data_IF_723501413111
#
_entry.id   IF_723501413111
#
_cell.length_a   1.000
_cell.length_b   1.000
_cell.length_c   1.000
_cell.angle_alpha   90.00
_cell.angle_beta   90.00
_cell.angle_gamma   90.00
#
_symmetry.space_group_name_H-M   'P 1'
#
loop_
_entity.id
_entity.type
_entity.pdbx_description
1 polymer ?
#
# COMPACT_ATOMS: atom_id res chain seq x y z
N UNK A 1 5.59 -28.25 3.32
CA UNK A 1 6.28 -26.99 4.07
C UNK A 1 7.20 -26.15 2.82
N UNK A 2 6.70 -25.54 2.01
CA UNK A 2 7.74 -24.83 1.16
C UNK A 2 8.87 -24.02 1.58
N UNK A 3 10.08 -24.03 1.40
CA UNK A 3 10.95 -23.38 2.20
C UNK A 3 10.72 -22.08 1.34
N UNK A 4 10.94 -20.99 2.44
CA UNK A 4 11.36 -19.76 2.24
C UNK A 4 12.67 -19.73 1.56
N UNK A 5 12.81 -19.00 0.75
CA UNK A 5 13.90 -18.53 -0.15
C UNK A 5 14.82 -17.53 0.83
N UNK A 6 16.16 -17.96 0.80
CA UNK A 6 17.00 -16.84 1.54
C UNK A 6 17.85 -16.13 0.19
N UNK A 7 17.62 -14.67 0.91
CA UNK A 7 18.29 -13.65 -0.33
C UNK A 7 20.16 -14.36 -0.57
N UNK A 8 20.52 -13.92 -1.53
CA UNK A 8 21.48 -14.46 -1.84
C UNK A 8 22.81 -12.99 -1.93
N UNK A 9 22.11 -11.60 -1.39
CA UNK A 9 22.56 -10.81 -0.78
C UNK A 9 22.01 -9.98 0.04
N UNK A 10 23.01 -8.59 1.23
CA UNK A 10 22.17 -7.99 1.89
C UNK A 10 22.13 -6.78 1.35
N UNK A 11 20.32 -6.41 1.50
CA UNK A 11 20.34 -5.07 0.68
C UNK A 11 20.46 -4.13 1.65
N UNK A 12 20.70 -2.59 1.05
CA UNK A 12 21.07 -1.36 2.12
C UNK A 12 19.88 -0.74 2.46
N UNK A 13 18.54 -1.44 1.95
CA UNK A 13 16.95 -0.55 2.49
C UNK A 13 16.14 -1.93 2.08
N UNK A 14 15.44 -2.02 3.26
CA UNK A 14 13.98 -2.65 2.81
C UNK A 14 12.88 -1.56 3.24
N UNK A 15 12.40 -2.00 2.02
CA UNK A 15 11.25 -0.73 1.82
C UNK A 15 9.90 -0.96 1.51
N UNK A 16 9.20 -0.35 2.02
CA UNK A 16 7.42 -1.13 2.07
C UNK A 16 6.31 -0.14 1.62
N UNK A 17 5.59 -0.93 0.83
CA UNK A 17 4.17 0.35 0.99
C UNK A 17 3.55 -0.07 2.19
N UNK A 18 2.57 0.93 2.79
CA UNK A 18 2.24 1.27 4.14
C UNK A 18 0.92 0.29 4.20
N UNK A 19 -0.19 1.09 3.57
CA UNK A 19 -1.35 1.00 3.66
C UNK A 19 -2.24 -0.37 3.36
N UNK A 20 -2.70 -1.51 3.47
CA UNK A 20 -3.13 -2.84 3.31
C UNK A 20 -1.70 -3.71 3.37
N UNK A 21 -0.47 -3.19 3.89
CA UNK A 21 0.61 -3.85 4.12
C UNK A 21 0.70 -4.18 5.46
N UNK A 22 1.95 -2.83 5.95
CA UNK A 22 1.83 -2.59 7.36
C UNK A 22 0.80 -2.06 8.17
N UNK A 23 -0.17 -1.62 7.82
CA UNK A 23 -1.40 -1.07 8.43
C UNK A 23 -2.67 -1.48 7.86
N UNK A 24 -3.86 -2.27 8.35
CA UNK A 24 -4.92 -2.18 8.13
C UNK A 24 -5.14 -1.50 7.06
N UNK A 25 -6.15 -2.22 6.44
CA UNK A 25 -6.95 -0.96 5.27
C UNK A 25 -8.55 -1.59 5.11
N UNK A 26 -8.96 -1.66 6.24
CA UNK A 26 -10.82 -2.04 6.17
C UNK A 26 -11.67 -1.04 5.59
N UNK A 27 -11.68 -0.72 4.44
CA UNK A 27 -12.86 0.46 3.48
C UNK A 27 -13.88 -0.23 3.20
N UNK A 28 -14.31 -1.24 3.89
CA UNK A 28 -15.42 -2.06 3.42
C UNK A 28 -16.75 -1.53 4.46
N UNK A 29 -15.99 -1.53 5.90
CA UNK A 29 -17.23 -0.97 6.64
C UNK A 29 -17.71 0.32 6.34
N UNK A 30 -16.70 1.10 6.00
CA UNK A 30 -17.08 2.75 6.00
C UNK A 30 -17.84 2.75 4.47
N UNK A 31 -17.44 1.83 3.54
CA UNK A 31 -18.20 1.47 2.48
C UNK A 31 -20.00 1.29 2.76
N UNK A 32 -20.02 0.40 3.49
CA UNK A 32 -21.01 -0.33 3.14
C UNK A 32 -22.08 0.97 4.44
N UNK A 33 -21.57 1.36 4.96
CA UNK A 33 -21.83 2.61 6.08
C UNK A 33 -22.20 4.03 4.60
N UNK A 34 -21.40 4.30 3.62
CA UNK A 34 -21.84 5.39 3.28
C UNK A 34 -23.09 5.05 1.77
N UNK A 35 -23.33 3.67 1.69
CA UNK A 35 -24.34 3.19 0.26
C UNK A 35 -24.82 1.86 0.84
N UNK A 36 -24.78 1.40 1.58
CA UNK A 36 -24.85 -0.29 1.69
C UNK A 36 -26.40 -0.48 1.82
N UNK A 37 -27.29 0.20 2.18
CA UNK A 37 -28.64 0.62 1.70
C UNK A 37 -29.01 0.61 0.57
N UNK A 38 -28.66 1.10 -0.40
CA UNK A 38 -28.14 1.30 -1.96
C UNK A 38 -28.11 0.48 -2.74
N UNK A 39 -27.17 -0.77 -2.40
CA UNK A 39 -26.84 -2.12 -3.43
C UNK A 39 -27.56 -3.00 -2.35
N UNK A 40 -28.41 -3.55 -3.58
CA UNK A 40 -28.47 -5.23 -3.67
C UNK A 40 -27.17 -6.27 -3.05
N UNK A 41 -28.15 -6.87 -1.97
CA UNK A 41 -26.79 -7.46 -0.85
C UNK A 41 -25.95 -8.22 -2.17
N UNK A 42 -26.98 -9.33 -2.90
CA UNK A 42 -26.05 -10.02 -4.39
C UNK A 42 -25.12 -9.32 -5.13
N UNK A 43 -25.11 -7.93 -5.32
CA UNK A 43 -23.98 -6.94 -5.81
C UNK A 43 -23.03 -6.28 -4.78
N UNK A 44 -22.84 -6.53 -3.62
CA UNK A 44 -22.25 -6.06 -3.01
C UNK A 44 -20.89 -5.99 -3.21
N UNK A 45 -20.03 -7.56 -3.58
CA UNK A 45 -19.03 -7.68 -3.43
C UNK A 45 -18.58 -7.17 -5.28
N UNK A 46 -19.45 -6.72 -5.97
CA UNK A 46 -19.46 -6.27 -7.41
C UNK A 46 -19.25 -4.81 -7.20
N UNK A 47 -19.66 -3.82 -6.44
CA UNK A 47 -19.29 -2.61 -6.07
C UNK A 47 -18.17 -2.49 -5.75
N UNK A 48 -18.43 -3.19 -3.98
CA UNK A 48 -16.95 -2.60 -3.81
C UNK A 48 -15.02 -3.61 -4.75
N UNK A 49 -15.56 -3.89 -5.35
CA UNK A 49 -14.20 -4.59 -6.52
C UNK A 49 -14.15 -2.84 -7.66
N UNK A 50 -15.54 -2.66 -7.44
CA UNK A 50 -15.32 -1.61 -8.84
C UNK A 50 -15.20 -0.78 -8.48
N UNK A 51 -15.40 0.16 -7.11
CA UNK A 51 -15.07 0.93 -6.37
C UNK A 51 -13.52 0.96 -6.54
N UNK A 52 -12.77 -0.29 -5.93
CA UNK A 52 -11.43 -0.19 -5.76
C UNK A 52 -10.64 -0.39 -7.16
N UNK A 53 -11.53 -0.15 -8.22
CA UNK A 53 -10.85 -0.37 -9.37
C UNK A 53 -10.79 1.40 -10.11
N UNK A 54 -11.96 2.76 -9.78
CA UNK A 54 -12.26 3.39 -9.38
C UNK A 54 -11.07 4.27 -8.71
N UNK A 55 -10.89 4.06 -7.54
CA UNK A 55 -9.27 4.70 -6.88
C UNK A 55 -8.14 4.04 -7.61
N UNK A 56 -7.94 2.91 -7.87
CA UNK A 56 -6.54 2.85 -8.66
C UNK A 56 -6.62 3.46 -10.12
N UNK A 57 -8.07 3.83 -10.73
CA UNK A 57 -7.82 4.83 -11.83
C UNK A 57 -7.51 6.05 -11.53
N UNK A 58 -7.83 6.72 -10.20
CA UNK A 58 -8.22 7.97 -10.37
C UNK A 58 -6.51 8.52 -9.53
N UNK A 59 -5.72 7.92 -8.75
CA UNK A 59 -4.40 8.15 -8.81
C UNK A 59 -3.65 7.73 -9.97
N UNK A 60 -3.31 7.57 -10.84
CA UNK A 60 -3.04 7.35 -12.54
C UNK A 60 -2.88 8.41 -13.02
N UNK A 61 -3.78 9.37 -12.40
CA UNK A 61 -4.07 10.82 -12.99
C UNK A 61 -3.19 11.56 -12.48
N UNK A 62 -3.17 13.25 -12.46
CA UNK A 62 -2.86 14.41 -11.52
C UNK A 62 -3.15 14.41 -10.20
N UNK A 63 -1.74 14.24 -9.38
CA UNK A 63 -1.61 14.64 -7.83
C UNK A 63 -3.06 15.32 -7.29
N UNK A 64 -3.81 15.04 -6.47
CA UNK A 64 -4.53 15.59 -5.71
C UNK A 64 -4.78 14.93 -4.12
N UNK A 65 -4.62 15.49 -3.19
CA UNK A 65 -5.12 15.42 -1.93
C UNK A 65 -5.77 14.05 -1.96
N UNK A 66 -5.48 12.98 -0.92
CA UNK A 66 -5.77 11.75 -1.29
C UNK A 66 -7.03 12.00 -0.51
N UNK A 67 -7.78 12.18 0.49
CA UNK A 67 -8.90 12.71 0.59
C UNK A 67 -9.85 13.17 -0.41
N UNK A 68 -9.62 13.73 -1.50
CA UNK A 68 -9.80 13.72 -2.63
C UNK A 68 -10.04 12.99 -3.42
N UNK A 69 -9.00 12.18 -3.83
CA UNK A 69 -8.80 11.05 -4.58
C UNK A 69 -10.01 10.14 -4.34
N UNK A 70 -10.19 9.98 -3.07
CA UNK A 70 -11.44 9.02 -2.34
C UNK A 70 -12.68 9.76 -2.71
N UNK A 71 -12.76 10.72 -2.44
CA UNK A 71 -14.70 11.45 -3.06
C UNK A 71 -14.72 11.60 -4.20
N UNK A 72 -13.75 11.65 -5.12
CA UNK A 72 -13.88 11.71 -6.27
C UNK A 72 -14.53 10.34 -7.19
N UNK A 73 -13.06 8.94 -6.61
CA UNK A 73 -13.77 7.99 -6.78
C UNK A 73 -14.75 7.44 -6.63
N UNK A 74 -15.22 7.93 -5.52
CA UNK A 74 -16.65 7.02 -4.72
C UNK A 74 -17.59 7.71 -5.57
N UNK A 75 -17.48 9.13 -6.25
CA UNK A 75 -18.47 9.70 -6.45
C UNK A 75 -18.91 8.96 -7.65
N UNK A 76 -17.50 8.42 -8.66
CA UNK A 76 -17.82 8.22 -9.87
C UNK A 76 -18.21 6.80 -9.98
N UNK A 77 -18.03 6.08 -8.86
CA UNK A 77 -18.45 4.71 -9.04
C UNK A 77 -20.32 4.77 -8.67
N UNK A 78 -20.71 5.63 -7.35
CA UNK A 78 -21.56 5.82 -7.02
C UNK A 78 -22.87 6.56 -8.37
N UNK A 79 -22.26 7.43 -9.11
CA UNK A 79 -23.22 7.72 -10.45
C UNK A 79 -23.07 6.61 -11.67
N UNK A 80 -22.09 5.46 -11.51
CA UNK A 80 -21.92 4.46 -12.42
C UNK A 80 -23.32 3.59 -11.90
N UNK A 81 -23.28 3.35 -10.72
CA UNK A 81 -24.32 2.70 -9.99
C UNK A 81 -25.79 3.12 -10.03
N UNK A 82 -25.96 4.56 -9.96
CA UNK A 82 -27.17 5.28 -10.12
C UNK A 82 -27.74 5.66 -8.90
N UNK A 83 -26.78 5.71 -7.49
CA UNK A 83 -26.95 5.68 -6.03
C UNK A 83 -26.21 6.76 -6.08
N UNK A 84 -27.04 7.47 -4.65
CA UNK A 84 -26.25 8.63 -4.41
C UNK A 84 -25.09 8.80 -3.40
N UNK A 85 -23.98 9.79 -3.64
CA UNK A 85 -23.02 9.79 -3.24
C UNK A 85 -23.31 10.51 -1.77
N UNK A 86 -22.45 10.65 -0.64
CA UNK A 86 -22.33 11.24 -0.04
C UNK A 86 -21.22 12.19 -0.30
N UNK A 87 -21.89 13.87 0.07
CA UNK A 87 -20.92 14.63 0.09
C UNK A 87 -20.12 14.87 0.62
N UNK A 88 -19.56 13.78 1.75
CA UNK A 88 -18.47 13.80 2.77
C UNK A 88 -17.69 12.72 2.85
N UNK A 89 -17.56 11.95 1.95
CA UNK A 89 -17.55 10.42 1.55
C UNK A 89 -16.02 10.76 1.50
N UNK A 90 -15.55 11.43 1.00
CA UNK A 90 -13.84 11.34 1.11
C UNK A 90 -13.37 11.62 2.85
N UNK A 91 -13.62 12.83 3.29
CA UNK A 91 -13.37 13.05 4.60
C UNK A 91 -13.66 11.50 5.62
N UNK A 92 -14.97 11.02 5.57
CA UNK A 92 -15.16 9.66 6.46
C UNK A 92 -14.06 8.65 6.01
N UNK A 93 -13.66 8.47 4.65
CA UNK A 93 -12.47 7.57 4.75
C UNK A 93 -11.65 8.12 4.79
N UNK A 94 -10.86 9.25 5.01
CA UNK A 94 -9.61 10.10 5.68
C UNK A 94 -9.69 10.02 7.01
N UNK A 95 -11.18 9.86 7.90
CA UNK A 95 -11.29 9.73 9.41
C UNK A 95 -10.97 7.96 9.77
N UNK A 96 -11.56 7.78 8.87
CA UNK A 96 -11.32 6.22 9.02
C UNK A 96 -9.45 5.27 8.60
N UNK A 97 -8.93 6.20 7.94
CA UNK A 97 -7.43 5.89 7.63
C UNK A 97 -6.91 6.63 8.68
N UNK A 98 -7.11 7.32 9.19
CA UNK A 98 -6.24 7.73 10.63
C UNK A 98 -6.37 7.05 11.65
N UNK A 99 -7.86 6.26 11.81
CA UNK A 99 -7.88 5.48 12.98
C UNK A 99 -7.49 4.08 12.49
N UNK A 100 -6.81 3.50 11.86
CA UNK A 100 -6.22 2.08 11.27
C UNK A 100 -5.05 2.46 12.36
N UNK A 101 -4.77 0.34 12.66
CA UNK A 101 -3.74 0.21 13.58
C UNK A 101 -2.89 -0.59 12.47
N UNK A 102 -1.44 -1.70 13.12
CA UNK A 102 -0.80 -2.31 12.15
C UNK A 102 -1.24 -3.51 12.03
N UNK A 103 -1.23 -4.22 11.45
CA UNK A 103 -1.30 -5.83 11.22
C UNK A 103 -0.70 -6.71 12.49
N UNK A 104 -1.36 -7.81 13.15
CA UNK A 104 -1.45 -7.87 14.29
C UNK A 104 0.41 -8.98 14.20
N UNK A 105 0.58 -8.78 13.17
CA UNK A 105 2.00 -9.39 12.83
C UNK A 105 3.52 -8.55 12.73
N UNK A 106 2.91 -7.00 12.87
CA UNK A 106 3.98 -6.15 12.19
C UNK A 106 4.92 -5.42 12.78
N UNK A 107 4.39 -5.22 14.56
CA UNK A 107 4.90 -4.42 14.97
C UNK A 107 6.36 -4.96 15.25
N UNK A 108 6.21 -6.50 16.06
CA UNK A 108 7.84 -6.95 16.75
C UNK A 108 8.71 -7.60 15.84
N UNK A 109 8.18 -8.11 14.42
CA UNK A 109 8.88 -8.17 13.42
C UNK A 109 9.46 -7.55 12.55
N UNK A 110 8.87 -6.11 12.50
CA UNK A 110 9.43 -4.69 11.67
C UNK A 110 10.32 -4.34 12.89
N UNK A 111 10.08 -4.38 14.01
CA UNK A 111 10.94 -3.53 15.18
C UNK A 111 12.40 -4.48 14.97
N UNK A 112 12.69 -5.79 15.22
CA UNK A 112 13.64 -6.47 15.17
C UNK A 112 14.12 -6.21 13.50
N UNK A 113 13.52 -6.18 12.55
CA UNK A 113 14.07 -6.04 11.28
C UNK A 113 15.23 -4.37 11.20
N UNK A 114 14.43 -3.67 11.90
CA UNK A 114 14.86 -1.87 11.80
C UNK A 114 16.61 -2.29 12.76
N UNK A 115 16.60 -3.39 13.40
CA UNK A 115 17.67 -3.59 13.94
C UNK A 115 19.36 -3.75 12.99
N UNK A 116 18.46 -4.40 12.05
CA UNK A 116 20.01 -4.87 10.80
C UNK A 116 19.58 -4.40 9.66
N UNK A 117 18.64 -3.28 9.08
CA UNK A 117 18.13 -2.56 7.88
C UNK A 117 17.88 -1.32 8.20
N UNK A 118 17.81 -0.84 7.27
CA UNK A 118 17.78 0.68 6.87
C UNK A 118 15.68 0.41 6.55
N UNK A 119 14.67 0.39 7.26
CA UNK A 119 13.57 0.72 7.11
C UNK A 119 13.50 1.87 6.12
N UNK A 120 12.10 1.85 4.80
CA UNK A 120 11.87 3.02 4.14
C UNK A 120 10.23 2.54 4.28
N UNK A 121 9.59 3.76 3.84
CA UNK A 121 7.89 3.63 3.59
C UNK A 121 7.97 4.55 2.14
N UNK A 122 7.46 3.78 1.40
CA UNK A 122 6.90 4.74 0.08
C UNK A 122 5.22 4.16 0.26
N UNK A 123 4.05 5.44 0.45
CA UNK A 123 2.91 5.58 0.29
C UNK A 123 2.34 5.89 -0.43
N UNK A 124 1.20 5.66 -0.84
CA UNK A 124 -0.04 6.22 -2.16
C UNK A 124 -0.91 7.07 -0.92
N UNK A 125 -0.20 8.16 0.06
CA UNK A 125 -1.15 9.38 1.03
C UNK A 125 -0.38 10.40 1.57
N UNK A 126 -0.90 11.05 2.27
CA UNK A 126 -0.61 12.70 2.19
C UNK A 126 0.01 12.47 3.34
N UNK A 127 0.98 13.75 3.57
CA UNK A 127 1.89 13.66 4.85
C UNK A 127 1.37 13.28 6.18
N UNK A 128 0.04 13.91 6.45
CA UNK A 128 -0.68 13.86 7.56
C UNK A 128 -1.36 12.48 8.38
N UNK A 129 -1.51 11.85 6.92
CA UNK A 129 -2.17 10.45 7.33
C UNK A 129 -0.91 9.68 7.88
N UNK A 130 0.36 9.62 7.25
CA UNK A 130 1.89 8.96 7.32
C UNK A 130 2.00 9.23 9.23
N UNK A 131 2.54 10.71 9.41
CA UNK A 131 2.33 11.67 10.67
C UNK A 131 1.84 10.66 11.85
N UNK A 132 0.28 10.48 11.38
CA UNK A 132 -0.10 9.37 12.95
C UNK A 132 -0.06 8.53 12.63
N UNK A 133 0.46 7.38 11.21
CA UNK A 133 0.24 6.20 11.15
C UNK A 133 1.74 5.18 11.57
N UNK A 134 2.36 5.99 11.08
CA UNK A 134 4.27 5.64 11.59
C UNK A 134 4.12 5.16 12.70
N UNK A 135 3.72 6.37 14.24
CA UNK A 135 4.54 6.00 15.09
C UNK A 135 3.82 4.35 15.68
N UNK A 136 2.38 4.28 14.69
CA UNK A 136 1.96 2.98 15.59
C UNK A 136 2.55 1.40 14.97
N UNK A 137 3.39 1.61 14.27
CA UNK A 137 4.69 0.69 13.34
C UNK A 137 5.89 0.15 14.59
N UNK A 138 6.01 0.73 15.91
CA UNK A 138 6.71 0.87 16.71
C UNK A 138 8.24 0.67 16.15
N UNK A 139 8.84 0.68 15.04
CA UNK A 139 9.93 0.70 14.51
C UNK A 139 10.38 2.30 14.06
N UNK A 140 11.75 2.66 13.92
CA UNK A 140 12.32 3.77 13.75
C UNK A 140 12.51 2.89 12.07
N UNK A 141 11.62 4.13 11.27
CA UNK A 141 12.64 4.08 9.92
C UNK A 141 13.39 5.33 9.26
N UNK A 142 14.35 5.07 8.26
CA UNK A 142 15.49 5.49 7.65
C UNK A 142 14.71 7.15 7.01
N UNK A 143 13.48 6.55 6.63
CA UNK A 143 13.05 7.48 5.49
C UNK A 143 11.38 7.09 5.69
N UNK A 144 10.62 8.15 5.15
CA UNK A 144 9.55 7.92 4.63
C UNK A 144 8.92 8.96 4.02
N UNK A 145 8.03 8.09 2.64
CA UNK A 145 8.06 8.71 1.34
C UNK A 145 6.61 9.19 1.15
N UNK A 146 6.02 9.68 0.61
CA UNK A 146 4.58 9.99 0.43
C UNK A 146 3.98 10.11 -1.28
N UNK A 147 2.77 9.86 -1.77
CA UNK A 147 2.59 10.72 -2.85
C UNK A 147 2.90 12.62 -2.29
N UNK A 148 2.15 12.98 -1.86
CA UNK A 148 2.17 14.53 -1.34
C UNK A 148 3.57 14.98 -1.62
N UNK A 149 4.59 14.38 -1.16
CA UNK A 149 6.43 14.78 -1.26
C UNK A 149 6.22 14.16 -2.76
N UNK A 150 6.28 13.40 -3.19
CA UNK A 150 6.89 12.98 -4.85
C UNK A 150 5.88 13.73 -5.79
N UNK A 151 5.03 14.35 -5.53
CA UNK A 151 3.83 15.18 -6.45
C UNK A 151 3.03 13.89 -7.38
N UNK A 152 3.19 12.70 -7.19
CA UNK A 152 2.86 11.42 -7.62
C UNK A 152 2.44 9.86 -6.79
N UNK A 153 1.67 9.36 -6.98
CA UNK A 153 0.88 8.02 -6.86
C UNK A 153 1.85 6.91 -7.79
N UNK A 154 1.46 6.11 -6.98
CA UNK A 154 2.45 4.57 -7.24
C UNK A 154 0.96 4.21 -7.99
N UNK A 155 1.19 3.64 -9.36
CA UNK A 155 2.12 2.99 -9.92
C UNK A 155 2.53 3.97 -10.94
N UNK A 156 3.13 5.25 -10.88
CA UNK A 156 3.46 5.54 -11.72
C UNK A 156 5.26 5.95 -11.17
N UNK A 157 5.97 5.49 -12.36
CA UNK A 157 7.70 5.54 -12.23
C UNK A 157 8.11 6.68 -11.05
N UNK A 158 7.68 8.12 -11.27
CA UNK A 158 8.26 9.29 -10.91
C UNK A 158 7.90 9.07 -9.01
N UNK A 159 7.25 8.36 -8.62
CA UNK A 159 7.18 8.23 -7.41
C UNK A 159 7.76 7.16 -7.06
N UNK A 160 8.28 6.29 -7.61
CA UNK A 160 9.26 5.98 -6.82
C UNK A 160 10.57 6.26 -7.28
N UNK A 161 10.82 7.07 -8.75
CA UNK A 161 11.97 7.90 -9.13
C UNK A 161 12.24 9.05 -7.74
N UNK A 162 11.20 9.04 -7.52
CA UNK A 162 11.43 10.29 -5.96
C UNK A 162 12.59 9.51 -4.96
N UNK A 163 11.62 8.35 -4.29
CA UNK A 163 12.20 7.74 -3.56
C UNK A 163 13.98 7.34 -3.80
N UNK A 164 14.00 7.05 -5.47
CA UNK A 164 15.44 6.61 -5.38
C UNK A 164 16.63 7.76 -5.49
N UNK A 165 16.08 9.04 -5.47
CA UNK A 165 16.50 10.28 -5.51
C UNK A 165 16.84 10.92 -4.72
N UNK A 166 15.70 10.57 -3.56
CA UNK A 166 16.19 11.03 -1.87
C UNK A 166 16.64 10.44 -1.46
N UNK A 167 17.19 9.38 -1.59
CA UNK A 167 18.29 8.28 -0.68
C UNK A 167 19.55 8.19 -1.53
N UNK A 168 19.62 8.80 -2.87
CA UNK A 168 20.88 8.62 -3.50
C UNK A 168 21.18 7.43 -4.32
N UNK A 169 20.19 5.67 -4.44
CA UNK A 169 19.77 4.70 -4.44
C UNK A 169 19.72 4.35 -5.89
N UNK A 170 20.17 3.09 -6.17
CA UNK A 170 19.30 2.43 -7.72
C UNK A 170 18.63 1.15 -6.65
N UNK A 171 17.80 0.77 -8.30
CA UNK A 171 17.23 -0.48 -7.41
C UNK A 171 17.99 -1.37 -7.00
N UNK A 172 18.75 -1.86 -7.15
CA UNK A 172 19.68 -3.59 -6.39
C UNK A 172 19.66 -3.17 -5.14
N UNK A 173 19.88 -2.21 -4.64
CA UNK A 173 19.94 -1.55 -3.26
C UNK A 173 19.06 -2.37 -2.43
N UNK A 174 17.38 -2.34 -2.82
CA UNK A 174 16.58 -2.91 -2.15
C UNK A 174 15.94 -4.34 -2.13
N UNK A 175 15.03 -4.54 -1.15
CA UNK A 175 14.51 -5.01 -1.08
C UNK A 175 12.56 -4.57 -1.20
N UNK A 176 11.82 -4.73 -1.82
CA UNK A 176 10.39 -4.19 -1.57
C UNK A 176 9.46 -4.81 -1.25
N UNK A 177 9.05 -4.30 -0.75
CA UNK A 177 7.84 -5.38 0.19
C UNK A 177 6.57 -4.66 -0.15
N UNK A 178 5.13 -5.20 -0.45
CA UNK A 178 4.05 -4.46 -1.03
C UNK A 178 2.97 -6.06 -0.91
N UNK A 179 1.74 -5.59 -0.43
CA UNK A 179 0.72 -6.96 -0.82
C UNK A 179 -0.27 -6.30 -2.23
N UNK A 180 0.36 -5.44 -2.85
CA UNK A 180 -0.84 -4.34 -4.00
C UNK A 180 0.45 -4.85 -5.27
N UNK A 181 0.09 -5.67 -5.83
CA UNK A 181 0.80 -5.97 -7.17
C UNK A 181 0.85 -5.08 -8.03
N UNK A 182 -0.39 -4.12 -8.42
CA UNK A 182 -0.09 -3.42 -9.40
C UNK A 182 0.10 -1.90 -9.09
N UNK A 183 -0.02 -1.46 -7.98
CA UNK A 183 0.41 -0.55 -7.07
C UNK A 183 1.87 -0.53 -7.22
N UNK A 184 2.79 -1.45 -7.15
CA UNK A 184 4.14 -1.32 -7.13
C UNK A 184 4.79 -2.39 -7.60
N UNK A 185 4.71 -3.50 -7.23
CA UNK A 185 5.19 -4.84 -8.19
C UNK A 185 5.27 -4.64 -9.72
N UNK A 186 4.27 -3.81 -10.44
CA UNK A 186 4.83 -4.05 -12.10
C UNK A 186 5.41 -2.98 -12.14
N UNK A 187 5.34 -1.88 -11.76
CA UNK A 187 6.34 -0.86 -11.59
C UNK A 187 7.70 -1.05 -11.68
N UNK A 188 8.35 -1.29 -10.22
CA UNK A 188 9.48 -1.78 -9.76
C UNK A 188 9.98 -2.19 -10.61
N UNK A 189 9.48 -3.65 -10.80
CA UNK A 189 9.75 -4.97 -11.86
C UNK A 189 10.19 -3.99 -13.13
N UNK A 190 9.63 -3.15 -14.51
CA UNK A 190 9.46 -2.51 -15.23
C UNK A 190 10.99 -1.35 -14.97
N UNK A 191 11.22 -0.81 -13.72
CA UNK A 191 11.97 -0.29 -13.29
C UNK A 191 13.44 -0.89 -13.11
N UNK A 192 13.73 -2.13 -13.11
CA UNK A 192 14.86 -2.96 -12.53
C UNK A 192 15.05 -3.69 -11.31
N UNK A 193 14.14 -3.18 -10.09
CA UNK A 193 13.92 -3.73 -8.90
C UNK A 193 13.88 -5.59 -9.07
N UNK A 194 14.95 -6.09 -8.42
CA UNK A 194 14.66 -7.73 -8.42
C UNK A 194 14.34 -8.19 -7.40
N UNK A 195 14.56 -7.50 -6.11
CA UNK A 195 13.98 -8.35 -4.80
C UNK A 195 12.53 -7.82 -4.23
N UNK A 196 11.44 -8.00 -4.98
CA UNK A 196 10.17 -7.64 -5.07
C UNK A 196 9.34 -8.87 -4.01
N UNK A 197 9.05 -8.53 -3.46
CA UNK A 197 8.29 -9.66 -1.96
C UNK A 197 6.94 -8.92 -1.53
N UNK A 198 6.22 -10.07 -2.13
CA UNK A 198 4.19 -10.13 -1.76
C UNK A 198 4.18 -10.30 -0.47
N UNK A 199 4.45 -9.49 0.14
CA UNK A 199 3.45 -10.01 1.31
C UNK A 199 1.94 -9.80 1.30
N UNK A 200 1.38 -11.55 1.14
CA UNK A 200 -0.27 -12.10 1.07
C UNK A 200 -0.80 -11.80 2.22
N UNK A 201 -1.37 -10.40 1.79
CA UNK A 201 -2.63 -9.87 3.25
C UNK A 201 -4.32 -10.74 2.41
N UNK A 202 -4.24 -11.22 1.51
CA UNK A 202 -5.27 -11.88 0.75
C UNK A 202 -6.52 -10.52 0.19
N UNK A 203 -5.86 -9.23 -0.01
CA UNK A 203 -6.57 -7.92 -0.16
C UNK A 203 -6.89 -7.70 -1.79
N UNK A 204 -6.33 -8.40 -2.38
CA UNK A 204 -6.24 -7.46 -4.06
C UNK A 204 -5.88 -8.82 -4.90
N UNK A 205 -6.72 -8.91 -6.20
CA UNK A 205 -5.93 -10.31 -7.07
C UNK A 205 -4.86 -9.99 -7.22
N UNK A 206 -4.04 -11.08 -7.16
CA UNK A 206 -2.32 -11.15 -7.38
C UNK A 206 -2.28 -11.16 -8.95
N UNK A 207 -1.17 -10.37 -9.41
CA UNK A 207 -0.66 -10.28 -10.90
C UNK A 207 -0.21 -11.56 -11.01
N UNK A 208 -0.08 -12.49 -11.60
CA UNK A 208 1.02 -13.43 -12.41
C UNK A 208 1.68 -12.86 -13.36
N UNK A 209 3.08 -12.98 -13.52
CA UNK A 209 3.49 -12.32 -14.40
C UNK A 209 5.13 -11.91 -14.19
N UNK A 210 5.35 -11.08 -13.16
CA UNK A 210 6.24 -10.39 -12.62
C UNK A 210 7.18 -11.35 -11.36
N UNK A 211 8.31 -11.40 -11.68
CA UNK A 211 8.97 -12.22 -10.23
C UNK A 211 8.75 -11.70 -9.06
N UNK A 212 8.60 -12.28 -8.21
CA UNK A 212 8.07 -11.95 -6.71
C UNK A 212 8.48 -13.17 -5.84
N UNK A 213 9.06 -13.36 -4.73
CA UNK A 213 8.83 -13.86 -3.80
C UNK A 213 7.60 -13.55 -2.84
N UNK A 214 6.56 -14.84 -2.75
CA UNK A 214 5.47 -14.40 -1.54
C UNK A 214 5.36 -14.92 0.11
N UNK A 215 5.71 -14.27 1.24
CA UNK A 215 5.46 -14.40 1.82
C UNK A 215 4.32 -14.14 2.83
N UNK A 216 3.94 -14.75 3.92
CA UNK A 216 2.69 -14.50 4.29
C UNK A 216 2.40 -13.56 5.78
N UNK A 217 3.55 -13.23 6.10
CA UNK A 217 3.89 -12.98 7.98
C UNK A 217 5.27 -11.79 7.20
N UNK A 218 5.44 -10.74 7.77
CA UNK A 218 7.02 -10.21 8.27
C UNK A 218 7.73 -11.32 9.16
N UNK A 219 7.06 -12.02 9.74
CA UNK A 219 8.40 -13.09 10.63
C UNK A 219 8.97 -14.00 9.67
N UNK A 220 8.17 -14.72 8.59
CA UNK A 220 8.66 -15.00 7.36
C UNK A 220 9.53 -14.21 6.48
N UNK A 221 9.18 -12.79 6.21
CA UNK A 221 10.28 -11.93 6.10
C UNK A 221 11.64 -12.05 6.74
N UNK A 222 11.30 -11.82 7.52
CA UNK A 222 12.80 -11.64 8.63
C UNK A 222 13.41 -12.97 8.53
N UNK A 223 12.80 -14.37 8.44
CA UNK A 223 13.46 -15.77 8.07
C UNK A 223 13.98 -15.75 6.65
N UNK A 224 13.57 -14.83 5.78
CA UNK A 224 14.10 -14.75 4.24
C UNK A 224 15.46 -13.70 4.18
N UNK A 225 15.01 -12.74 4.98
CA UNK A 225 16.46 -11.79 4.95
C UNK A 225 17.47 -12.41 6.54
N UNK A 226 17.80 -13.35 6.83
CA UNK A 226 18.17 -14.15 7.40
C UNK A 226 18.53 -13.66 9.17
N UNK A 227 17.55 -12.96 9.37
CA UNK A 227 16.87 -12.48 11.19
C UNK A 227 15.91 -13.57 11.99
#
# INVERSE_FOLDING_TARGET
>A
MNRIPSLQFRPKYVSFDCYGTLIEWPMNPITYELVGDQIPAEQWDQFVREFRGYRYDQVRGEYYPYEQVLQDSFERVCRKWGVKAAPDAGKRFADGIRSWGPHPDVVEPLKKMGEHYKLVILSNADDSFLAESVPRLGADFHAVFTAEQAGYYKPRYAAFEYMLDQLDASPEDFVHVASHTRYDHQSMHDMGFRNLVLLDRGCDPVTHGYDYVTVKSLDDLNTMLGI
#
